data_IF_126582619115
#
_entry.id   IF_126582619115
#
_cell.length_a   1.000
_cell.length_b   1.000
_cell.length_c   1.000
_cell.angle_alpha   90.00
_cell.angle_beta   90.00
_cell.angle_gamma   90.00
#
_symmetry.space_group_name_H-M   'P 1'
#
loop_
_entity.id
_entity.type
_entity.pdbx_description
1 polymer ?
#
# COMPACT_ATOMS: atom_id res chain seq x y z
N UNK A 1 -5.41 11.59 -19.92
CA UNK A 1 -6.42 10.97 -19.71
C UNK A 1 -7.23 11.20 -18.01
N UNK A 2 -7.54 11.94 -17.75
CA UNK A 2 -7.83 11.94 -16.05
C UNK A 2 -8.07 10.64 -15.88
N UNK A 3 -8.14 10.11 -15.06
CA UNK A 3 -8.75 9.15 -13.90
C UNK A 3 -9.22 9.60 -12.60
N UNK A 4 -10.61 8.73 -12.09
CA UNK A 4 -11.57 9.21 -11.79
C UNK A 4 -11.26 9.31 -10.36
N UNK A 5 -9.99 8.25 -9.84
CA UNK A 5 -9.73 8.45 -8.52
C UNK A 5 -8.41 9.23 -8.23
N UNK A 6 -8.42 9.99 -7.75
CA UNK A 6 -7.25 10.92 -7.01
C UNK A 6 -6.66 10.91 -5.57
N UNK A 7 -5.49 11.20 -5.35
CA UNK A 7 -5.59 10.98 -3.98
C UNK A 7 -5.70 12.06 -2.97
N UNK A 8 -6.31 13.59 -4.04
CA UNK A 8 -6.38 15.05 -3.80
C UNK A 8 -7.74 15.08 -3.29
N UNK A 9 -8.42 13.62 -2.93
CA UNK A 9 -10.19 13.75 -2.84
C UNK A 9 -10.20 12.37 -1.70
N UNK A 10 -10.28 13.08 -0.45
CA UNK A 10 -10.28 11.87 0.37
C UNK A 10 -11.36 10.70 0.71
N UNK A 11 -12.31 11.43 -0.09
CA UNK A 11 -13.43 10.52 -0.71
C UNK A 11 -13.26 8.98 -0.97
N UNK A 12 -12.60 8.75 -2.03
CA UNK A 12 -11.76 7.64 -2.64
C UNK A 12 -11.13 7.01 -1.55
N UNK A 13 -10.48 7.42 -0.85
CA UNK A 13 -9.02 6.89 0.53
C UNK A 13 -10.66 5.39 1.19
N UNK A 14 -11.03 6.02 1.85
CA UNK A 14 -11.93 4.86 2.35
C UNK A 14 -12.43 4.02 1.81
N UNK A 15 -13.33 3.69 0.17
CA UNK A 15 -13.92 2.73 -0.24
C UNK A 15 -12.92 1.92 -1.10
N UNK A 16 -11.61 2.49 -1.19
CA UNK A 16 -11.31 1.83 -2.43
C UNK A 16 -9.59 0.70 -1.10
N UNK A 17 -9.26 1.58 -0.32
CA UNK A 17 -8.59 0.94 0.68
C UNK A 17 -9.19 -0.03 2.21
N UNK A 18 -10.01 0.71 2.66
CA UNK A 18 -10.57 0.68 4.02
C UNK A 18 -9.76 1.40 5.00
N UNK A 19 -8.82 2.36 4.57
CA UNK A 19 -8.05 3.26 5.36
C UNK A 19 -8.64 4.17 5.31
N UNK A 20 -8.67 4.74 6.76
CA UNK A 20 -9.18 6.47 6.91
C UNK A 20 -8.33 7.11 6.35
N UNK A 21 -8.75 8.33 5.82
CA UNK A 21 -7.80 9.46 5.67
C UNK A 21 -6.62 10.19 6.06
N UNK A 22 -6.30 9.67 7.67
CA UNK A 22 -5.16 9.88 8.04
C UNK A 22 -4.40 8.65 8.24
N UNK A 23 -4.97 7.34 8.19
CA UNK A 23 -3.98 6.09 8.22
C UNK A 23 -3.46 6.04 6.76
N UNK A 24 -3.96 6.48 5.79
CA UNK A 24 -3.59 7.02 4.50
C UNK A 24 -2.63 7.72 4.62
N UNK A 25 -2.20 8.87 5.15
CA UNK A 25 -1.65 9.87 5.55
C UNK A 25 0.01 9.30 5.86
N UNK A 26 -0.28 8.76 7.15
CA UNK A 26 0.88 7.74 8.21
C UNK A 26 1.59 6.76 7.08
N UNK A 27 0.49 6.33 6.24
CA UNK A 27 1.34 5.32 5.37
C UNK A 27 2.05 5.74 4.45
N UNK A 28 2.03 6.82 3.46
CA UNK A 28 2.33 7.88 2.61
C UNK A 28 3.48 8.23 3.54
N UNK A 29 3.53 8.49 4.56
CA UNK A 29 4.54 9.67 5.63
C UNK A 29 5.60 8.63 5.70
N UNK A 30 5.74 7.30 6.12
CA UNK A 30 5.83 5.95 5.89
C UNK A 30 6.64 5.67 5.00
N UNK A 31 6.09 5.79 3.93
CA UNK A 31 6.90 5.06 2.74
C UNK A 31 7.55 6.13 2.31
N UNK A 32 7.16 7.53 2.51
CA UNK A 32 8.16 8.60 2.10
C UNK A 32 9.63 8.38 2.69
N UNK A 33 9.24 8.34 3.77
CA UNK A 33 10.94 8.14 4.81
C UNK A 33 11.30 6.75 4.33
N UNK A 34 11.32 5.54 3.59
CA UNK A 34 11.92 4.35 2.85
C UNK A 34 12.32 4.58 1.36
N UNK A 35 12.29 6.38 1.61
CA UNK A 35 13.11 6.82 -0.16
C UNK A 35 11.85 6.75 -1.10
N UNK A 36 11.26 6.29 -1.46
CA UNK A 36 9.85 6.19 -2.37
C UNK A 36 9.56 7.78 -3.04
N UNK A 37 10.22 8.67 -2.50
CA UNK A 37 10.03 9.98 -3.56
C UNK A 37 10.94 10.80 -3.42
N UNK A 38 12.46 9.91 -2.97
CA UNK A 38 13.43 9.79 -3.60
C UNK A 38 13.58 10.29 -5.48
N UNK A 39 14.09 11.39 -5.92
CA UNK A 39 14.16 11.23 -7.52
C UNK A 39 14.79 10.21 -7.88
N UNK A 40 13.90 9.50 -8.97
CA UNK A 40 15.61 8.65 -9.71
C UNK A 40 15.33 9.56 -10.64
N UNK A 41 16.68 8.78 -11.42
CA UNK A 41 17.20 8.88 -12.59
C UNK A 41 16.17 8.79 -13.64
N UNK A 42 15.60 8.91 -14.88
CA UNK A 42 14.37 9.26 -15.54
C UNK A 42 13.24 9.70 -15.73
N UNK A 43 12.44 9.33 -15.93
CA UNK A 43 10.77 10.01 -16.06
C UNK A 43 10.65 10.21 -15.09
N UNK A 44 9.92 11.16 -14.66
CA UNK A 44 8.78 11.00 -13.29
C UNK A 44 7.51 10.05 -13.88
N UNK A 45 7.21 9.54 -12.27
CA UNK A 45 6.02 8.88 -12.11
C UNK A 45 4.67 9.62 -12.52
N UNK A 46 3.59 9.14 -13.69
CA UNK A 46 2.99 9.99 -13.62
C UNK A 46 1.73 10.85 -12.89
N UNK A 47 2.10 9.80 -11.40
CA UNK A 47 0.95 10.04 -10.56
C UNK A 47 2.08 10.55 -9.20
N UNK A 48 1.49 11.36 -8.09
CA UNK A 48 2.22 11.82 -6.79
C UNK A 48 2.08 10.64 -6.06
N UNK A 49 3.00 10.78 -4.88
CA UNK A 49 3.41 9.92 -3.79
C UNK A 49 2.32 8.66 -3.65
N UNK A 50 0.90 10.39 -2.81
CA UNK A 50 -0.54 9.80 -2.40
C UNK A 50 -0.97 8.92 -3.28
N UNK A 51 -1.02 9.31 -4.68
CA UNK A 51 -1.75 8.51 -5.39
C UNK A 51 -0.88 7.30 -5.94
N UNK A 52 0.04 7.22 -5.99
CA UNK A 52 1.16 5.76 -5.85
C UNK A 52 0.57 4.68 -4.75
N UNK A 53 0.59 5.12 -3.39
CA UNK A 53 0.05 4.58 -2.27
C UNK A 53 -1.53 4.15 -2.29
N UNK A 54 -2.54 5.12 -2.73
CA UNK A 54 -3.67 4.65 -2.93
C UNK A 54 -3.62 3.38 -3.88
N UNK A 55 -3.10 3.04 -4.99
CA UNK A 55 -2.71 2.52 -6.15
C UNK A 55 -2.67 0.80 -5.80
N UNK A 56 -1.79 1.16 -4.73
CA UNK A 56 -1.19 0.01 -4.49
C UNK A 56 -2.57 -0.72 -3.20
N UNK A 57 -2.28 0.13 -2.44
CA UNK A 57 -3.79 -0.17 -1.06
C UNK A 57 -4.93 -0.81 -1.86
N UNK A 58 -5.52 0.26 -3.18
CA UNK A 58 -6.29 -0.36 -3.79
C UNK A 58 -6.43 -1.89 -4.30
N UNK A 59 -5.25 -2.07 -4.82
CA UNK A 59 -5.40 -3.08 -5.40
C UNK A 59 -4.52 -4.69 -4.66
N UNK A 60 -4.54 -4.01 -3.43
CA UNK A 60 -4.24 -5.34 -2.35
C UNK A 60 -5.67 -5.51 -2.13
N UNK A 61 -6.48 -4.16 -1.81
CA UNK A 61 -7.77 -4.59 -1.09
C UNK A 61 -9.32 -5.00 -2.08
N UNK A 62 -8.56 -4.87 -3.30
CA UNK A 62 -9.79 -5.12 -4.42
C UNK A 62 -9.89 -6.09 -5.14
N UNK A 63 -10.60 -6.48 -5.62
CA UNK A 63 -10.17 -8.05 -7.02
C UNK A 63 -10.28 -7.57 -8.54
N UNK A 64 -9.87 -6.11 -8.43
CA UNK A 64 -10.07 -5.10 -9.87
C UNK A 64 -8.75 -5.77 -10.69
N UNK A 65 -9.01 -6.20 -11.71
CA UNK A 65 -8.15 -6.05 -12.73
C UNK A 65 -7.42 -5.21 -13.00
N UNK A 66 -5.98 -4.95 -13.64
CA UNK A 66 -4.38 -4.10 -13.73
C UNK A 66 -4.83 -3.56 -14.28
N UNK A 67 -6.05 -3.52 -15.64
CA UNK A 67 -6.46 -3.19 -16.54
C UNK A 67 -7.68 -1.95 -15.52
N UNK A 68 -8.30 -1.96 -15.19
CA UNK A 68 -9.06 -1.44 -14.38
C UNK A 68 -8.80 -0.47 -13.51
N UNK A 69 -8.11 -0.95 -12.80
CA UNK A 69 -6.83 -0.03 -11.94
C UNK A 69 -6.07 0.73 -12.55
N UNK A 70 -5.59 0.53 -13.77
CA UNK A 70 -4.92 1.48 -14.22
C UNK A 70 -5.82 2.76 -15.00
N UNK A 71 -7.24 1.76 -15.49
CA UNK A 71 -7.95 3.48 -15.97
C UNK A 71 -8.64 4.37 -14.72
N UNK A 72 -8.82 3.48 -13.86
CA UNK A 72 -9.47 4.54 -12.20
C UNK A 72 -8.37 5.76 -11.71
N UNK A 73 -7.09 5.36 -12.12
CA UNK A 73 -6.16 6.20 -11.68
C UNK A 73 -5.69 6.97 -12.86
N UNK A 74 -6.09 6.52 -14.55
CA UNK A 74 -5.85 7.50 -15.06
C UNK A 74 -4.15 7.16 -15.49
N UNK A 75 -3.71 6.02 -15.41
CA UNK A 75 -2.50 5.54 -15.70
C UNK A 75 -2.08 4.92 -16.83
N UNK A 76 -1.33 4.40 -17.34
CA UNK A 76 -1.42 2.84 -18.14
C UNK A 76 -1.25 1.88 -17.15
N UNK A 77 -1.74 0.32 -18.00
CA UNK A 77 -1.39 -0.68 -17.13
C UNK A 77 -0.26 -1.24 -16.88
N UNK A 78 0.86 -0.82 -18.24
CA UNK A 78 1.88 -1.19 -17.62
C UNK A 78 2.75 -0.09 -16.77
N UNK A 79 2.75 1.04 -16.31
CA UNK A 79 2.60 1.63 -15.39
C UNK A 79 2.42 1.58 -13.79
N UNK A 80 0.90 0.90 -14.16
CA UNK A 80 0.40 0.67 -12.49
C UNK A 80 1.34 -1.13 -11.99
N UNK A 81 1.47 -1.94 -13.13
CA UNK A 81 2.16 -3.15 -13.03
C UNK A 81 3.87 -2.38 -12.18
N UNK A 82 4.54 -1.44 -13.06
CA UNK A 82 5.81 -1.24 -12.51
C UNK A 82 5.68 -0.68 -10.87
N UNK A 83 4.78 0.02 -10.89
CA UNK A 83 4.31 0.93 -9.75
C UNK A 83 4.62 -0.05 -8.09
N UNK A 84 3.72 -1.13 -8.71
CA UNK A 84 3.02 -2.23 -7.76
C UNK A 84 4.46 -3.01 -7.37
N UNK A 85 5.04 -3.47 -8.64
CA UNK A 85 6.49 -4.11 -8.76
C UNK A 85 7.68 -3.35 -7.70
N UNK A 86 7.50 -1.78 -7.62
CA UNK A 86 8.62 -0.85 -7.08
C UNK A 86 7.67 -0.36 -5.79
N UNK A 87 6.58 -0.11 -5.18
CA UNK A 87 6.05 0.38 -4.11
C UNK A 87 5.73 -0.84 -3.00
N UNK A 88 5.45 -2.14 -3.68
CA UNK A 88 5.25 -3.06 -2.71
C UNK A 88 5.80 -3.54 -1.44
N UNK A 89 7.24 -3.55 -2.34
CA UNK A 89 8.19 -3.74 -0.70
C UNK A 89 8.12 -2.52 0.19
N UNK A 90 8.24 -1.16 -0.30
CA UNK A 90 8.04 -0.31 0.56
C UNK A 90 6.78 -0.14 1.40
N UNK A 91 5.72 -0.93 0.60
CA UNK A 91 4.35 -1.12 1.55
C UNK A 91 4.12 -1.94 2.49
N UNK A 92 5.32 -3.00 2.10
CA UNK A 92 5.29 -4.38 3.16
C UNK A 92 5.88 -3.75 4.23
N UNK A 93 5.44 -2.61 4.90
CA UNK A 93 5.97 -2.24 6.32
C UNK A 93 6.51 -3.72 7.19
N UNK A 94 7.52 -3.65 7.77
CA UNK A 94 8.15 -4.96 8.39
C UNK A 94 6.83 -4.92 9.46
N UNK A 95 6.48 -6.26 9.56
CA UNK A 95 5.26 -6.07 10.74
C UNK A 95 5.92 -5.49 12.01
N UNK A 96 5.26 -4.43 12.99
CA UNK A 96 5.76 -4.14 13.89
C UNK A 96 6.23 -5.45 15.29
N UNK A 97 7.30 -6.09 14.95
CA UNK A 97 7.67 -7.12 16.40
C UNK A 97 7.96 -6.37 17.31
N UNK A 98 6.62 -6.18 18.22
CA UNK A 98 6.24 -5.74 19.76
C UNK A 98 5.29 -6.24 20.27
N UNK A 99 5.07 -7.78 19.45
CA UNK A 99 4.33 -8.57 20.29
C UNK A 99 4.86 -8.70 21.87
N UNK A 100 4.47 -8.68 23.10
CA UNK A 100 4.54 -9.34 23.91
C UNK A 100 4.77 -10.47 24.34
N UNK A 101 5.73 -11.33 25.25
CA UNK A 101 6.30 -12.57 25.16
C UNK A 101 5.25 -13.32 25.47
N UNK A 102 3.97 -12.84 25.76
CA UNK A 102 2.90 -13.59 26.22
C UNK A 102 1.26 -13.52 24.89
N UNK A 103 1.88 -12.76 23.67
CA UNK A 103 0.82 -12.76 22.65
C UNK A 103 1.21 -14.15 21.50
N UNK A 104 -0.35 -14.31 21.59
CA UNK A 104 -0.67 -15.76 20.83
C UNK A 104 -0.58 -14.64 19.41
N UNK A 105 -0.42 -15.34 18.50
CA UNK A 105 -0.74 -14.44 16.98
C UNK A 105 -1.78 -15.68 16.41
N UNK A 106 -2.76 -15.33 15.67
CA UNK A 106 -3.48 -16.45 14.74
C UNK A 106 -3.42 -16.02 13.37
N UNK A 107 -2.48 -16.83 12.17
CA UNK A 107 -2.20 -16.50 11.48
C UNK A 107 -3.29 -17.72 10.23
N UNK A 108 -4.14 -17.66 9.84
CA UNK A 108 -4.86 -18.18 8.67
C UNK A 108 -5.48 -19.31 9.77
N UNK A 109 -6.25 -18.93 10.76
CA UNK A 109 -7.08 -19.97 12.08
C UNK A 109 -5.78 -20.24 12.57
N UNK A 110 -5.18 -20.78 12.44
CA UNK A 110 -3.71 -21.38 13.40
C UNK A 110 -3.48 -20.22 14.30
N UNK A 111 -3.45 -20.85 15.86
CA UNK A 111 -2.92 -20.50 16.81
C UNK A 111 -1.47 -20.47 16.63
N UNK A 112 -0.45 -19.49 16.76
CA UNK A 112 1.07 -19.27 16.52
C UNK A 112 1.48 -19.05 17.41
N UNK A 113 1.96 -19.62 18.68
CA UNK A 113 2.91 -19.15 20.26
C UNK A 113 4.16 -18.53 19.68
N UNK A 114 4.00 -17.18 20.36
CA UNK A 114 5.32 -16.56 19.98
C UNK A 114 6.33 -16.87 20.68
N UNK A 115 6.54 -17.81 21.65
CA UNK A 115 8.09 -18.58 22.42
C UNK A 115 7.37 -20.49 22.03
N UNK A 116 8.25 -21.07 21.99
CA UNK A 116 8.32 -22.47 22.19
C UNK A 116 8.63 -22.39 23.95
N UNK A 117 7.76 -22.81 24.99
CA UNK A 117 8.41 -23.11 26.71
C UNK A 117 9.02 -24.41 26.38
N UNK A 118 10.26 -24.39 26.31
CA UNK A 118 10.98 -26.33 26.30
C UNK A 118 11.53 -25.64 28.13
N UNK A 119 11.11 -26.39 28.72
CA UNK A 119 10.78 -26.78 29.98
C UNK A 119 12.36 -27.24 30.55
#
# INVERSE_FOLDING_TARGET
MGGVITSSEPSWITPFTGLSPQNCNKLVAAVRREGADAARRGRPWSLPLEGRVLLVAAYWRTNLTMSQLALLFGTSKSAADRLIAHMGPLLALQPRRRLSATTVLIVDGTLVPTRDHSG
#
